data_IF_404778770608
#
_entry.id   IF_404778770608
#
_cell.length_a   1.000
_cell.length_b   1.000
_cell.length_c   1.000
_cell.angle_alpha   90.00
_cell.angle_beta   90.00
_cell.angle_gamma   90.00
#
_symmetry.space_group_name_H-M   'P 1'
#
loop_
_entity.id
_entity.type
_entity.pdbx_description
1 polymer ?
#
# COMPACT_ATOMS: atom_id res chain seq x y z
N UNK A 1 24.42 -14.24 2.41
CA UNK A 1 23.33 -13.79 1.45
C UNK A 1 22.36 -13.24 2.40
N UNK A 2 22.49 -12.27 2.36
CA UNK A 2 21.01 -10.98 2.95
C UNK A 2 19.89 -11.54 2.58
N UNK A 3 18.93 -12.03 2.99
CA UNK A 3 18.37 -12.29 2.57
C UNK A 3 16.85 -11.24 2.35
N UNK A 4 16.53 -10.82 1.15
CA UNK A 4 15.85 -9.80 0.98
C UNK A 4 14.32 -10.22 1.24
N UNK A 5 14.10 -9.55 2.02
CA UNK A 5 12.78 -10.10 3.20
C UNK A 5 11.58 -9.34 2.15
N UNK A 6 11.75 -8.33 1.29
CA UNK A 6 10.19 -7.93 0.54
C UNK A 6 10.46 -9.30 -0.72
N UNK A 7 11.79 -9.10 -1.45
CA UNK A 7 11.63 -10.11 -2.41
C UNK A 7 11.17 -11.28 -2.10
N UNK A 8 11.53 -12.26 -0.47
CA UNK A 8 11.11 -13.41 -0.19
C UNK A 8 9.31 -13.28 0.38
N UNK A 9 9.30 -12.30 0.52
CA UNK A 9 7.37 -12.38 0.91
C UNK A 9 6.78 -12.30 -0.99
N UNK A 10 7.10 -11.36 -2.08
CA UNK A 10 6.59 -11.76 -3.41
C UNK A 10 7.16 -12.24 -4.05
N UNK A 11 8.15 -13.36 -4.10
CA UNK A 11 8.80 -14.13 -5.10
C UNK A 11 7.66 -15.24 -5.38
N UNK A 12 6.43 -15.97 -4.36
CA UNK A 12 5.65 -16.82 -4.27
C UNK A 12 4.44 -16.37 -4.36
N UNK A 13 4.39 -15.09 -5.00
CA UNK A 13 2.94 -14.23 -5.01
C UNK A 13 2.56 -13.92 -6.30
N UNK A 14 1.02 -13.91 -6.43
CA UNK A 14 0.54 -13.76 -8.20
C UNK A 14 0.96 -12.02 -8.04
N UNK A 15 0.86 -11.76 -9.12
CA UNK A 15 1.46 -10.03 -9.43
C UNK A 15 0.17 -9.27 -8.86
N UNK A 16 -1.11 -9.55 -8.88
CA UNK A 16 -1.97 -8.34 -8.17
C UNK A 16 -2.36 -9.75 -6.76
N UNK A 17 -2.07 -8.93 -5.49
CA UNK A 17 -1.74 -9.84 -4.14
C UNK A 17 -3.00 -9.58 -3.77
N UNK A 18 -3.39 -10.77 -2.89
CA UNK A 18 -4.68 -10.65 -2.03
C UNK A 18 -4.72 -9.40 -1.01
N UNK A 19 -5.78 -8.88 -0.75
CA UNK A 19 -6.32 -7.82 0.42
C UNK A 19 -5.16 -8.47 1.88
N UNK A 20 -5.14 -9.14 2.20
CA UNK A 20 -4.25 -9.59 3.09
C UNK A 20 -2.64 -9.44 2.90
N UNK A 21 -2.45 -10.05 2.05
CA UNK A 21 -1.18 -9.96 1.77
C UNK A 21 -0.76 -8.28 1.48
N UNK A 22 -1.53 -7.48 1.04
CA UNK A 22 -1.09 -6.24 1.03
C UNK A 22 -1.11 -5.82 2.04
N UNK A 23 -2.00 -5.68 3.16
CA UNK A 23 -1.66 -5.12 4.51
C UNK A 23 -0.86 -6.08 4.96
N UNK A 24 0.01 -7.17 4.95
CA UNK A 24 1.20 -8.23 5.33
C UNK A 24 2.54 -7.13 4.67
N UNK A 25 2.41 -6.81 3.46
CA UNK A 25 3.62 -6.54 2.48
C UNK A 25 3.68 -5.09 3.16
N UNK A 26 2.79 -4.01 3.63
CA UNK A 26 2.92 -2.78 4.60
C UNK A 26 3.36 -3.09 5.86
N UNK A 27 3.23 -3.81 6.51
CA UNK A 27 3.07 -4.31 7.70
C UNK A 27 5.05 -4.69 8.06
N UNK A 28 5.44 -5.40 6.88
CA UNK A 28 6.83 -6.00 6.26
C UNK A 28 7.52 -4.66 6.26
N UNK A 29 7.23 -3.62 5.55
CA UNK A 29 7.75 -2.67 5.27
C UNK A 29 7.79 -1.48 6.00
N UNK A 30 6.90 -0.85 6.94
CA UNK A 30 7.20 0.01 7.79
C UNK A 30 7.93 -0.75 9.17
N UNK A 31 8.18 -1.84 9.31
CA UNK A 31 9.25 -2.28 10.25
C UNK A 31 10.73 -2.76 9.81
N UNK A 32 11.07 -2.50 8.70
CA UNK A 32 12.38 -2.26 8.13
C UNK A 32 12.54 -0.67 8.54
N UNK A 33 13.81 -0.89 9.07
CA UNK A 33 14.74 0.37 9.61
C UNK A 33 15.27 1.13 8.24
N UNK A 34 15.04 2.59 8.24
CA UNK A 34 15.74 3.21 7.31
C UNK A 34 16.76 2.91 6.85
N UNK A 35 18.50 2.22 6.94
CA UNK A 35 19.47 2.34 6.57
C UNK A 35 19.43 0.98 5.59
N UNK A 36 17.93 0.23 5.88
CA UNK A 36 17.80 -0.91 5.14
C UNK A 36 17.02 -0.37 3.49
N UNK A 37 16.56 0.53 4.05
CA UNK A 37 15.59 1.30 2.67
C UNK A 37 16.57 1.78 1.96
N UNK A 38 17.56 2.36 2.18
CA UNK A 38 18.35 3.07 1.63
C UNK A 38 19.65 2.03 1.04
N UNK A 39 19.78 1.08 1.65
CA UNK A 39 20.61 -0.38 1.06
C UNK A 39 20.00 -0.56 -0.03
N UNK A 40 18.78 -1.02 0.18
CA UNK A 40 17.87 -1.73 -0.57
C UNK A 40 16.93 -1.29 -1.49
N UNK A 41 17.64 0.04 -1.66
CA UNK A 41 16.13 1.12 -2.73
C UNK A 41 15.40 0.31 -3.75
N UNK A 42 16.09 -0.66 -4.46
CA UNK A 42 15.26 -0.97 -5.76
C UNK A 42 14.50 -1.99 -4.99
N UNK A 43 14.50 -2.74 -4.33
CA UNK A 43 13.84 -3.77 -3.86
C UNK A 43 12.90 -3.12 -3.06
N UNK A 44 12.82 -2.04 -2.52
CA UNK A 44 11.95 -1.44 -1.88
C UNK A 44 10.75 -0.50 -2.80
N UNK A 45 11.85 0.06 -3.90
CA UNK A 45 10.82 0.48 -4.71
C UNK A 45 10.11 -0.61 -5.56
N UNK A 46 10.60 -1.52 -5.80
CA UNK A 46 9.88 -2.56 -6.60
C UNK A 46 8.83 -2.77 -5.91
N UNK A 47 8.73 -3.38 -4.63
CA UNK A 47 7.70 -3.41 -3.46
C UNK A 47 6.45 -2.73 -3.61
N UNK A 48 6.94 -1.24 -3.54
CA UNK A 48 5.77 -0.08 -3.66
C UNK A 48 5.02 -0.13 -4.85
N UNK A 49 5.61 -0.60 -5.64
CA UNK A 49 5.35 -0.54 -7.29
C UNK A 49 4.27 -1.50 -7.65
N UNK A 50 4.77 -3.04 -6.93
CA UNK A 50 3.63 -4.58 -6.89
C UNK A 50 2.37 -3.83 -5.86
N UNK A 51 2.61 -3.11 -4.45
CA UNK A 51 1.41 -2.53 -3.71
C UNK A 51 0.42 -1.97 -4.75
N UNK A 52 1.03 -0.82 -5.13
CA UNK A 52 0.61 0.38 -5.77
C UNK A 52 -0.76 -0.53 -7.19
N UNK A 53 0.00 -1.17 -7.63
CA UNK A 53 -0.77 -1.67 -8.57
C UNK A 53 -1.81 -2.64 -8.02
N UNK A 54 -1.52 -3.74 -7.18
CA UNK A 54 -2.51 -4.68 -6.53
C UNK A 54 -3.97 -3.41 -5.72
N UNK A 55 -3.11 -2.33 -5.67
CA UNK A 55 -4.32 -1.56 -4.60
C UNK A 55 -5.00 -1.03 -5.77
N UNK A 56 -4.40 -0.48 -6.60
CA UNK A 56 -5.17 0.54 -7.18
C UNK A 56 -6.46 -0.60 -8.63
N UNK A 57 -5.90 -1.49 -9.13
CA UNK A 57 -6.75 -2.09 -9.71
C UNK A 57 -7.90 -2.67 -9.52
N UNK A 58 -7.86 -3.67 -7.85
CA UNK A 58 -8.60 -4.37 -7.42
C UNK A 58 -8.53 -3.64 -5.60
N UNK A 59 -7.41 -4.25 -5.05
CA UNK A 59 -7.12 -3.69 -3.72
C UNK A 59 -8.11 -3.02 -2.86
N UNK A 60 -7.97 -1.25 -3.52
CA UNK A 60 -9.68 -0.35 -2.89
C UNK A 60 -10.58 -0.85 -2.95
N UNK A 61 -11.23 -1.58 -3.33
CA UNK A 61 -12.69 -2.27 -3.60
C UNK A 61 -12.97 -3.22 -2.25
N UNK A 62 -11.73 -3.92 -1.54
CA UNK A 62 -11.68 -4.36 -0.24
C UNK A 62 -11.48 -3.47 0.89
N UNK A 63 -10.72 -2.55 0.85
CA UNK A 63 -11.02 -1.41 1.75
C UNK A 63 -11.91 -1.27 2.54
N UNK A 64 -12.27 -1.92 3.92
CA UNK A 64 -13.29 -1.13 4.62
C UNK A 64 -13.31 0.01 5.41
N UNK A 65 -14.09 1.26 6.00
CA UNK A 65 -13.58 2.42 7.13
C UNK A 65 -13.15 1.87 7.95
N UNK A 66 -12.98 1.00 8.18
CA UNK A 66 -12.13 0.53 9.65
C UNK A 66 -10.64 0.38 9.24
N UNK A 67 -10.33 0.01 7.96
CA UNK A 67 -8.98 0.11 7.34
C UNK A 67 -8.08 1.38 6.89
N UNK A 68 -9.12 2.14 6.82
CA UNK A 68 -8.23 3.51 6.42
C UNK A 68 -7.39 4.26 6.82
N UNK A 69 -7.26 3.94 7.96
CA UNK A 69 -6.81 4.53 9.59
C UNK A 69 -4.96 3.65 8.76
N UNK A 70 -5.17 2.80 8.53
CA UNK A 70 -3.63 1.18 7.77
C UNK A 70 -3.20 2.47 6.83
N UNK A 71 -4.63 2.83 6.13
CA UNK A 71 -3.25 3.24 4.61
C UNK A 71 -2.67 4.55 4.82
N UNK A 72 -3.78 5.49 5.82
CA UNK A 72 -3.32 6.94 5.92
C UNK A 72 -1.94 6.85 6.89
N UNK A 73 -2.13 5.87 7.65
CA UNK A 73 -0.84 5.62 9.03
C UNK A 73 0.46 5.47 8.08
N UNK A 74 0.00 4.52 6.86
CA UNK A 74 1.09 4.00 5.56
C UNK A 74 1.69 5.15 5.02
N UNK A 75 1.09 5.94 4.26
CA UNK A 75 0.72 7.23 3.45
C UNK A 75 1.70 8.38 4.42
N UNK A 76 1.38 8.35 5.62
CA UNK A 76 2.41 9.00 6.71
C UNK A 76 3.88 8.58 6.61
N UNK A 77 3.85 7.25 6.91
CA UNK A 77 5.18 6.41 6.98
C UNK A 77 5.67 6.63 5.29
N UNK A 78 5.37 6.73 4.17
CA UNK A 78 6.09 7.34 3.38
C UNK A 78 6.69 8.30 3.24
N UNK A 79 5.74 9.52 3.88
CA UNK A 79 6.19 10.64 4.01
C UNK A 79 7.34 11.06 4.51
N UNK A 80 7.47 10.47 5.81
CA UNK A 80 8.64 10.05 6.91
C UNK A 80 9.95 9.81 6.18
N UNK A 81 9.59 8.45 5.03
CA UNK A 81 10.83 7.45 4.26
C UNK A 81 11.20 8.41 3.33
N UNK A 82 10.19 9.39 2.86
CA UNK A 82 11.06 10.20 1.73
C UNK A 82 11.40 11.39 2.58
N UNK A 83 11.47 12.24 3.61
CA UNK A 83 11.97 13.17 4.15
C UNK A 83 13.26 12.60 4.67
N UNK A 84 13.13 11.67 5.52
CA UNK A 84 14.55 10.89 5.96
C UNK A 84 15.69 10.41 4.85
N UNK A 85 15.64 9.41 4.15
CA UNK A 85 16.35 8.83 2.99
C UNK A 85 16.23 9.34 1.29
N UNK A 86 15.23 10.43 1.13
CA UNK A 86 15.68 11.22 0.02
C UNK A 86 14.65 9.85 -1.27
N UNK A 87 14.62 9.22 -0.76
CA UNK A 87 13.28 7.96 -1.38
C UNK A 87 11.96 9.05 -2.27
N UNK A 88 12.13 8.72 -3.32
CA UNK A 88 10.57 9.61 -3.84
C UNK A 88 9.56 8.78 -3.99
N UNK A 89 8.96 8.75 -2.41
CA UNK A 89 7.86 7.83 -2.05
C UNK A 89 6.78 8.46 -2.22
N UNK A 90 6.66 9.78 -2.31
CA UNK A 90 5.59 10.60 -2.21
C UNK A 90 4.53 10.20 -3.54
N UNK A 91 5.28 10.13 -4.61
CA UNK A 91 4.39 9.83 -6.03
C UNK A 91 3.34 8.23 -5.97
N UNK A 92 3.51 7.80 -4.91
CA UNK A 92 2.47 6.26 -4.23
C UNK A 92 1.16 7.19 -3.55
N UNK A 93 1.54 8.59 -2.76
CA UNK A 93 0.48 8.63 -1.91
C UNK A 93 -0.59 8.73 -2.39
N UNK A 94 -1.07 9.71 -3.75
CA UNK A 94 -2.07 9.45 -4.24
C UNK A 94 -2.86 8.40 -4.54
N UNK A 95 -2.43 7.18 -4.88
CA UNK A 95 -3.30 5.96 -5.23
C UNK A 95 -2.96 4.84 -3.62
N UNK A 96 -2.45 5.57 -2.32
CA UNK A 96 -2.79 4.52 -1.81
C UNK A 96 -3.18 4.96 -0.74
N UNK A 97 -3.82 6.32 -0.58
CA UNK A 97 -4.98 7.15 0.32
C UNK A 97 -6.14 6.53 0.87
N UNK A 98 -6.72 6.83 1.84
CA UNK A 98 -7.54 6.38 1.85
C UNK A 98 -8.94 7.64 1.10
N UNK A 99 -7.85 8.64 0.67
CA UNK A 99 -8.78 9.78 0.22
C UNK A 99 -9.59 9.89 -1.02
N UNK A 100 -10.95 10.01 -1.15
CA UNK A 100 -11.58 9.79 -2.50
C UNK A 100 -12.63 8.39 -2.44
N UNK A 101 -12.23 7.72 -1.17
CA UNK A 101 -12.83 6.52 -1.08
C UNK A 101 -14.22 6.49 -0.76
N UNK A 102 -14.56 7.28 0.42
CA UNK A 102 -15.21 7.89 1.26
C UNK A 102 -17.40 8.37 -0.50
N UNK A 103 -16.55 8.82 -1.17
CA UNK A 103 -17.50 9.35 -2.40
C UNK A 103 -17.79 7.99 -3.10
N UNK A 104 -17.02 7.36 -3.27
CA UNK A 104 -17.20 5.80 -4.06
C UNK A 104 -18.41 5.19 -3.14
N UNK A 105 -17.89 4.54 -1.80
CA UNK A 105 -18.85 3.97 -0.84
C UNK A 105 -19.63 4.49 -0.53
N UNK A 106 -19.84 5.64 -0.80
CA UNK A 106 -21.79 6.80 -1.08
C UNK A 106 -22.13 6.24 -2.00
N UNK A 107 -21.53 6.38 -3.14
CA UNK A 107 -22.23 6.01 -4.73
C UNK A 107 -23.27 4.72 -4.51
N UNK A 108 -22.27 3.86 -4.23
CA UNK A 108 -22.91 2.23 -4.05
C UNK A 108 -23.91 2.11 -2.74
N UNK A 109 -23.83 2.75 -1.94
CA UNK A 109 -24.93 2.90 -1.01
C UNK A 109 -26.03 3.50 -1.61
N UNK A 110 -26.10 4.59 -2.59
CA UNK A 110 -27.18 5.40 -3.29
C UNK A 110 -27.60 4.50 -4.12
N UNK A 111 -27.10 3.14 -4.57
CA UNK A 111 -27.69 2.39 -5.66
C UNK A 111 -28.62 1.47 -5.21
N UNK A 112 -28.03 0.51 -3.83
CA UNK A 112 -28.57 -0.01 -3.11
C UNK A 112 -30.15 0.46 -2.40
N UNK A 113 -30.12 1.91 -2.67
CA UNK A 113 -31.44 2.23 -1.97
C UNK A 113 -33.12 2.43 -3.17
N UNK A 114 -32.15 1.92 -4.27
CA UNK A 114 -32.84 2.18 -5.82
C UNK A 114 -34.26 1.06 -6.24
N UNK A 115 -33.78 -0.05 -5.44
CA UNK A 115 -34.01 -0.88 -5.84
C UNK A 115 -35.18 -1.90 -4.97
N UNK A 116 -36.03 -0.57 -4.10
CA UNK A 116 -37.52 -1.35 -2.92
C UNK A 116 -38.61 -0.37 -3.41
#
# INVERSE_FOLDING_TARGET
MNENILYNFLKNKPTYLDYDDELKLMDIMTKLPMSWLIKNKKEFIDALEELEISHTETGFLYQEECDDIIFDNFCEWLKEVNSKTGIATLIYIKDLSSEGLDEFRKSLRKDENTDK
#
